data_IF_202222798139
#
_entry.id   IF_202222798139
#
_cell.length_a   1.000
_cell.length_b   1.000
_cell.length_c   1.000
_cell.angle_alpha   90.00
_cell.angle_beta   90.00
_cell.angle_gamma   90.00
#
_symmetry.space_group_name_H-M   'P 1'
#
loop_
_entity.id
_entity.type
_entity.pdbx_description
1 polymer ?
#
# COMPACT_ATOMS: atom_id res chain seq x y z
N UNK A 1 26.05 6.03 -6.82
CA UNK A 1 24.56 5.50 -6.71
C UNK A 1 24.23 4.41 -6.16
N UNK A 2 23.67 4.04 -4.79
CA UNK A 2 23.37 2.73 -4.45
C UNK A 2 21.74 3.16 -4.36
N UNK A 3 20.98 2.56 -5.68
CA UNK A 3 19.12 2.23 -5.60
C UNK A 3 19.48 1.33 -5.04
N UNK A 4 19.19 0.49 -3.93
CA UNK A 4 18.81 -0.57 -3.66
C UNK A 4 17.07 0.26 -2.82
N UNK A 5 16.02 0.62 -4.25
CA UNK A 5 15.26 0.96 -3.60
C UNK A 5 14.40 -0.25 -3.03
N UNK A 6 14.18 0.51 -1.23
CA UNK A 6 13.01 -0.99 -1.05
C UNK A 6 11.85 -1.26 -1.98
N UNK A 7 11.50 -2.83 -2.19
CA UNK A 7 10.17 -3.11 -2.43
C UNK A 7 9.27 -2.83 -1.59
N UNK A 8 7.62 -2.56 -2.39
CA UNK A 8 6.65 -2.37 -1.73
C UNK A 8 6.83 -3.26 -0.45
N UNK A 9 6.99 -4.48 -0.52
CA UNK A 9 6.82 -5.87 0.19
C UNK A 9 7.59 -5.65 1.60
N UNK A 10 9.14 -5.00 1.20
CA UNK A 10 9.83 -4.87 2.01
C UNK A 10 9.58 -3.19 3.15
N UNK A 11 9.30 -1.99 2.32
CA UNK A 11 8.71 -1.15 2.89
C UNK A 11 7.47 -1.91 4.31
N UNK A 12 6.88 -1.97 3.62
CA UNK A 12 5.33 -3.26 4.58
C UNK A 12 5.97 -3.60 5.90
N UNK A 13 6.79 -4.48 5.21
CA UNK A 13 7.63 -5.11 6.54
C UNK A 13 8.21 -4.68 7.40
N UNK A 14 9.04 -3.60 6.98
CA UNK A 14 9.83 -2.96 7.42
C UNK A 14 9.28 -1.83 8.83
N UNK A 15 7.79 -1.33 8.41
CA UNK A 15 6.98 -0.56 9.12
C UNK A 15 6.01 -1.77 9.60
N UNK A 16 6.04 -2.09 9.34
CA UNK A 16 5.00 -3.85 10.46
C UNK A 16 3.60 -3.33 9.53
N UNK A 17 3.35 -2.77 8.46
CA UNK A 17 1.51 -2.58 7.97
C UNK A 17 1.28 -3.18 6.92
N UNK A 18 2.32 -4.55 6.68
CA UNK A 18 1.46 -5.67 5.89
C UNK A 18 0.32 -6.06 6.33
N UNK A 19 -0.55 -6.15 7.45
CA UNK A 19 -1.68 -6.57 7.54
C UNK A 19 -2.72 -5.65 7.48
N UNK A 20 -2.19 -4.05 7.59
CA UNK A 20 -3.16 -2.96 7.54
C UNK A 20 -3.28 -3.10 5.55
N UNK A 21 -2.15 -3.15 4.82
CA UNK A 21 -2.61 -3.12 3.44
C UNK A 21 -3.39 -4.23 3.24
N UNK A 22 -3.45 -5.70 3.72
CA UNK A 22 -4.23 -6.90 3.29
C UNK A 22 -5.77 -6.08 3.54
N UNK A 23 -5.92 -5.77 5.18
CA UNK A 23 -6.97 -5.11 5.10
C UNK A 23 -7.80 -4.55 4.17
N UNK A 24 -6.70 -3.43 3.60
CA UNK A 24 -7.28 -2.51 2.42
C UNK A 24 -7.87 -3.00 1.11
N UNK A 25 -7.13 -4.53 1.11
CA UNK A 25 -6.82 -5.46 -0.07
C UNK A 25 -8.26 -5.80 0.42
N UNK A 26 -8.69 -6.33 0.79
CA UNK A 26 -10.04 -7.15 1.12
C UNK A 26 -10.89 -5.85 0.92
N UNK A 27 -11.18 -4.95 1.82
CA UNK A 27 -12.20 -4.20 1.65
C UNK A 27 -12.50 -3.64 0.58
N UNK A 28 -11.45 -3.14 -0.45
CA UNK A 28 -11.64 -2.98 -1.59
C UNK A 28 -12.13 -4.25 -2.68
N UNK A 29 -11.89 -5.25 -2.78
CA UNK A 29 -12.37 -6.66 -2.72
C UNK A 29 -13.79 -7.09 -2.80
N UNK A 30 -14.42 -6.65 -1.63
CA UNK A 30 -15.57 -6.85 -1.39
C UNK A 30 -16.26 -5.98 -2.02
N UNK A 31 -16.60 -4.93 -2.88
CA UNK A 31 -16.81 -4.63 -3.61
C UNK A 31 -17.21 -4.91 -5.08
N UNK A 32 -16.19 -6.28 -5.13
CA UNK A 32 -16.36 -6.88 -6.79
C UNK A 32 -16.80 -8.42 -6.67
N UNK A 33 -18.38 -8.42 -6.12
CA UNK A 33 -19.06 -10.11 -5.72
C UNK A 33 -19.14 -10.50 -6.91
N UNK A 34 -18.60 -11.75 -7.27
CA UNK A 34 -18.38 -12.32 -8.05
C UNK A 34 -17.46 -12.30 -9.30
N UNK A 35 -16.51 -11.60 -9.08
CA UNK A 35 -15.15 -11.39 -10.17
C UNK A 35 -14.49 -12.72 -9.28
N UNK A 36 -13.71 -13.56 -10.67
CA UNK A 36 -12.75 -13.82 -10.52
C UNK A 36 -11.22 -13.27 -9.88
N UNK A 37 -10.12 -14.13 -9.91
CA UNK A 37 -9.29 -13.90 -9.16
C UNK A 37 -8.27 -12.83 -10.07
N UNK A 38 -8.20 -12.96 -11.40
CA UNK A 38 -7.26 -12.30 -11.98
C UNK A 38 -8.47 -10.89 -12.20
N UNK A 39 -9.40 -11.08 -12.22
CA UNK A 39 -10.10 -9.42 -11.69
C UNK A 39 -9.54 -8.74 -10.72
N UNK A 40 -10.02 -9.49 -9.62
CA UNK A 40 -9.89 -9.16 -8.63
C UNK A 40 -7.84 -8.80 -8.54
N UNK A 41 -7.19 -9.27 -9.03
CA UNK A 41 -5.73 -8.65 -8.72
C UNK A 41 -5.40 -7.68 -9.95
N UNK A 42 -6.12 -7.17 -11.03
CA UNK A 42 -5.76 -6.58 -12.57
C UNK A 42 -6.75 -5.37 -11.57
N UNK A 43 -7.85 -5.48 -11.14
CA UNK A 43 -8.79 -4.10 -10.77
C UNK A 43 -8.60 -3.43 -9.66
N UNK A 44 -8.01 -4.46 -8.52
CA UNK A 44 -7.94 -4.21 -6.90
C UNK A 44 -6.83 -4.65 -6.63
N UNK A 45 -6.05 -5.21 -6.92
CA UNK A 45 -4.31 -5.02 -6.29
C UNK A 45 -3.62 -4.15 -6.91
N UNK A 46 -2.82 -4.60 -8.04
CA UNK A 46 -2.19 -4.11 -9.27
C UNK A 46 -2.40 -2.42 -9.03
N UNK A 47 -3.58 -1.81 -9.19
CA UNK A 47 -4.15 -0.50 -8.99
C UNK A 47 -3.43 -0.25 -7.44
N UNK A 48 -3.81 -0.71 -6.50
CA UNK A 48 -3.94 -0.36 -4.92
C UNK A 48 -2.48 -0.06 -4.66
N UNK A 49 -1.66 -1.20 -5.21
CA UNK A 49 0.34 -0.94 -4.89
C UNK A 49 0.61 0.25 -6.06
N UNK A 50 0.20 0.36 -7.19
CA UNK A 50 0.36 0.89 -8.19
C UNK A 50 0.46 2.56 -7.37
N UNK A 51 -0.51 3.15 -6.89
CA UNK A 51 -0.95 4.04 -6.32
C UNK A 51 -0.43 4.43 -4.90
N UNK A 52 0.07 3.40 -4.01
CA UNK A 52 0.59 2.92 -2.86
C UNK A 52 2.21 3.38 -3.10
N UNK A 53 2.92 2.80 -4.54
CA UNK A 53 4.03 2.85 -5.07
C UNK A 53 4.35 4.38 -5.32
N UNK A 54 3.40 5.38 -6.06
CA UNK A 54 3.46 6.43 -6.47
C UNK A 54 3.14 7.87 -5.41
N UNK A 55 2.17 7.40 -4.13
CA UNK A 55 2.24 8.05 -2.53
C UNK A 55 3.34 7.85 -2.21
N UNK A 56 4.43 6.47 -2.09
CA UNK A 56 5.76 6.57 -1.53
C UNK A 56 6.79 7.23 -2.12
N UNK A 57 6.68 7.46 -3.52
CA UNK A 57 7.48 8.07 -4.56
C UNK A 57 8.08 9.58 -4.15
N UNK A 58 6.48 9.95 -4.14
CA UNK A 58 6.23 11.20 -4.00
C UNK A 58 6.67 12.21 -2.85
N UNK A 59 6.13 11.25 -1.66
CA UNK A 59 6.05 12.13 -0.52
C UNK A 59 7.31 11.11 0.65
N UNK A 60 8.67 9.71 0.56
CA UNK A 60 9.26 9.24 0.88
C UNK A 60 10.73 10.11 0.91
N UNK A 61 11.16 10.53 2.09
CA UNK A 61 12.29 11.24 2.04
C UNK A 61 13.52 10.43 2.34
N UNK A 62 14.60 10.24 2.12
CA UNK A 62 15.85 9.39 1.99
C UNK A 62 16.44 9.16 3.63
N UNK A 63 15.88 10.18 4.57
CA UNK A 63 16.07 9.73 6.18
C UNK A 63 15.30 10.19 6.68
N UNK A 64 14.12 9.26 6.32
CA UNK A 64 12.61 8.77 7.29
C UNK A 64 12.82 7.94 8.02
N UNK A 65 12.46 8.39 9.14
CA UNK A 65 12.96 7.17 10.56
C UNK A 65 11.48 5.81 10.08
N UNK A 66 11.89 5.37 10.82
CA UNK A 66 10.66 3.64 10.90
C UNK A 66 9.29 3.91 11.65
N UNK A 67 9.23 5.06 12.86
CA UNK A 67 8.22 5.41 12.87
C UNK A 67 7.54 6.50 12.10
N UNK A 68 8.21 7.52 11.38
CA UNK A 68 7.42 8.48 10.54
C UNK A 68 7.02 7.53 9.33
N UNK A 69 7.81 6.46 8.46
CA UNK A 69 7.47 5.35 7.67
C UNK A 69 6.03 5.31 7.92
N UNK A 70 6.17 4.41 9.20
CA UNK A 70 4.77 3.90 9.69
C UNK A 70 3.61 4.88 9.67
N UNK A 71 3.73 6.13 10.26
CA UNK A 71 3.03 7.04 10.24
C UNK A 71 1.97 7.07 8.80
N UNK A 72 3.39 7.90 8.24
CA UNK A 72 2.89 7.70 6.62
C UNK A 72 2.00 7.09 6.15
N UNK A 73 2.32 5.61 5.85
CA UNK A 73 1.97 4.59 5.13
C UNK A 73 1.01 3.93 6.28
N UNK A 74 0.23 4.23 7.09
CA UNK A 74 -0.87 3.39 8.25
C UNK A 74 -1.94 4.77 7.73
N UNK A 75 -1.10 6.57 7.80
CA UNK A 75 -2.50 7.52 7.54
C UNK A 75 -2.79 7.07 5.92
N UNK A 76 -1.65 6.90 5.14
CA UNK A 76 -2.34 6.79 3.62
C UNK A 76 -3.05 5.80 3.61
N UNK A 77 -3.58 4.54 3.56
CA UNK A 77 -4.12 2.85 4.19
C UNK A 77 -5.17 3.59 5.02
N UNK A 78 -5.22 3.99 6.15
CA UNK A 78 -6.71 4.90 6.79
C UNK A 78 -7.64 5.98 6.04
N UNK A 79 -7.10 6.55 5.11
CA UNK A 79 -7.44 7.55 4.41
C UNK A 79 -7.88 6.97 2.68
N UNK A 80 -7.45 5.82 2.64
CA UNK A 80 -8.32 5.17 1.20
C UNK A 80 -9.32 4.30 2.00
N UNK A 81 -9.35 3.23 2.78
CA UNK A 81 -10.23 3.25 3.51
C UNK A 81 -11.75 3.84 4.11
N UNK A 82 -11.13 5.67 4.21
CA UNK A 82 -12.83 6.51 4.60
C UNK A 82 -13.28 6.85 3.01
N UNK A 83 -12.50 6.54 1.85
CA UNK A 83 -13.12 7.06 0.43
C UNK A 83 -13.88 6.16 0.03
N UNK A 84 -15.11 6.52 -0.24
CA UNK A 84 -16.52 5.60 -0.48
C UNK A 84 -16.32 5.84 -2.30
#
# INVERSE_FOLDING_TARGET
>A
MKEEKYTLEGILELCGEMKHMEELLLYRSRKKKGASADEILNEVVNPTLEDFMFYLKYYMTDNIDKAELKRMVSGWIDAQMKKN
#
